data_IF_777856596571
#
_entry.id   IF_777856596571
#
_cell.length_a   1.000
_cell.length_b   1.000
_cell.length_c   1.000
_cell.angle_alpha   90.00
_cell.angle_beta   90.00
_cell.angle_gamma   90.00
#
_symmetry.space_group_name_H-M   'P 1'
#
loop_
_entity.id
_entity.type
_entity.pdbx_description
1 polymer ?
#
# COMPACT_ATOMS: atom_id res chain seq x y z
N UNK A 1 13.41 12.95 -1.75
CA UNK A 1 14.67 13.31 -0.97
C UNK A 1 16.10 13.09 -1.70
N UNK A 2 16.40 12.32 -2.18
CA UNK A 2 17.85 11.89 -3.35
C UNK A 2 18.27 13.19 -4.00
N UNK A 3 17.00 13.47 -4.80
CA UNK A 3 17.64 14.84 -5.25
C UNK A 3 18.35 15.77 -4.67
N UNK A 4 17.73 16.49 -3.09
CA UNK A 4 18.07 17.81 -2.54
C UNK A 4 19.68 17.06 -1.71
N UNK A 5 19.59 15.76 -1.45
CA UNK A 5 21.00 15.14 -0.61
C UNK A 5 21.79 14.96 -1.66
N UNK A 6 22.03 14.49 -2.97
CA UNK A 6 22.40 15.13 -4.15
C UNK A 6 23.55 16.29 -4.30
N UNK A 7 22.42 17.61 -4.02
CA UNK A 7 22.69 18.77 -4.38
C UNK A 7 23.27 19.22 -3.19
N UNK A 8 22.97 18.95 -1.87
CA UNK A 8 23.82 19.16 -0.17
C UNK A 8 25.36 18.66 -0.37
N UNK A 9 25.61 17.73 -1.25
CA UNK A 9 26.98 16.83 -1.03
C UNK A 9 26.98 15.78 -0.27
N UNK A 10 27.71 14.35 0.06
CA UNK A 10 27.63 13.08 0.60
C UNK A 10 28.05 13.73 1.88
N UNK A 11 28.54 14.37 2.41
CA UNK A 11 29.27 15.11 3.63
C UNK A 11 27.82 15.51 4.93
N UNK A 12 27.03 15.60 4.07
CA UNK A 12 26.07 16.49 4.58
C UNK A 12 25.02 15.52 5.06
N UNK A 13 24.66 14.36 4.30
CA UNK A 13 23.91 12.92 4.23
C UNK A 13 24.37 12.52 5.32
N UNK A 14 24.90 12.61 6.39
CA UNK A 14 25.59 11.11 7.49
C UNK A 14 24.53 12.48 9.01
N UNK A 15 24.56 13.27 8.84
CA UNK A 15 23.48 13.98 10.29
C UNK A 15 22.19 14.06 10.49
N UNK A 16 21.51 13.38 10.94
CA UNK A 16 20.20 12.85 11.02
C UNK A 16 18.99 14.02 11.45
N UNK A 17 19.81 15.13 12.52
CA UNK A 17 19.29 16.53 12.84
C UNK A 17 18.89 16.92 11.17
N UNK A 18 19.80 17.07 10.33
CA UNK A 18 19.99 17.96 9.33
C UNK A 18 19.22 17.21 8.42
N UNK A 19 19.26 16.10 8.23
CA UNK A 19 18.45 15.20 7.21
C UNK A 19 16.70 15.59 8.04
N UNK A 20 16.18 15.23 9.05
CA UNK A 20 14.75 15.35 9.84
C UNK A 20 14.57 16.97 9.04
N UNK A 21 15.48 17.75 8.99
CA UNK A 21 14.69 19.40 8.69
C UNK A 21 14.38 19.30 7.35
N UNK A 22 15.43 18.80 6.47
CA UNK A 22 15.26 18.32 5.16
C UNK A 22 13.92 17.46 4.88
N UNK A 23 13.82 16.75 5.10
CA UNK A 23 13.02 16.16 5.54
C UNK A 23 11.01 16.69 5.82
N UNK A 24 11.28 17.29 6.37
CA UNK A 24 10.14 18.31 7.10
C UNK A 24 9.88 19.33 5.43
N UNK A 25 10.90 20.04 5.68
CA UNK A 25 10.85 20.85 3.96
C UNK A 25 10.50 20.18 2.85
N UNK A 26 10.89 18.95 2.60
CA UNK A 26 10.36 18.40 1.79
C UNK A 26 9.47 18.02 0.90
N UNK A 27 8.99 17.76 2.52
CA UNK A 27 7.25 16.95 2.57
C UNK A 27 6.56 18.55 2.99
N UNK A 28 6.81 19.40 3.16
CA UNK A 28 5.71 20.92 3.02
C UNK A 28 5.94 21.33 1.44
N UNK A 29 7.30 21.35 0.84
CA UNK A 29 7.13 21.45 -0.75
C UNK A 29 6.33 20.44 -1.48
N UNK A 30 6.34 19.25 -1.22
CA UNK A 30 5.68 18.67 -2.18
C UNK A 30 4.14 18.64 -1.69
N UNK A 31 3.39 18.82 -0.68
CA UNK A 31 2.00 19.24 -0.29
C UNK A 31 1.85 20.73 -0.76
N UNK A 32 2.62 21.59 -1.27
CA UNK A 32 2.64 22.89 -1.84
C UNK A 32 2.54 22.78 -3.40
N UNK A 33 3.35 21.86 -3.40
CA UNK A 33 3.49 21.74 -5.17
C UNK A 33 1.90 20.88 -5.83
N UNK A 34 1.12 20.18 -4.93
CA UNK A 34 -0.30 19.62 -5.57
C UNK A 34 -1.28 20.49 -5.75
N UNK A 35 -0.98 22.00 -5.16
CA UNK A 35 -1.72 22.69 -5.36
C UNK A 35 -0.80 24.34 -5.98
N UNK A 36 -0.05 24.48 -5.83
CA UNK A 36 0.97 25.16 -6.81
C UNK A 36 2.09 24.69 -7.28
N UNK A 37 2.41 25.76 -8.78
CA UNK A 37 3.28 25.11 -9.87
C UNK A 37 4.96 25.14 -9.64
N UNK A 38 5.10 26.18 -8.25
CA UNK A 38 6.43 26.25 -8.30
C UNK A 38 6.42 26.02 -6.21
N UNK A 39 7.27 26.05 -6.06
CA UNK A 39 8.07 26.48 -3.97
C UNK A 39 9.34 26.14 -3.98
N UNK A 40 9.51 27.00 -3.20
CA UNK A 40 11.25 27.24 -2.80
C UNK A 40 11.58 26.31 -1.46
N UNK A 41 12.35 25.90 -1.97
CA UNK A 41 12.53 25.14 -0.42
C UNK A 41 13.67 25.42 0.12
N UNK A 42 13.07 26.10 1.77
CA UNK A 42 14.53 27.04 2.43
C UNK A 42 14.82 26.41 3.96
N UNK A 43 15.58 26.31 3.94
CA UNK A 43 15.72 25.42 5.74
C UNK A 43 17.16 26.50 6.13
N UNK A 44 17.04 26.91 7.28
CA UNK A 44 17.54 27.73 8.35
C UNK A 44 18.66 26.90 8.65
N UNK A 45 20.58 26.95 8.93
CA UNK A 45 21.32 26.36 9.62
C UNK A 45 21.10 25.35 9.21
N UNK A 46 20.68 24.29 7.82
CA UNK A 46 20.55 23.21 7.54
C UNK A 46 21.80 22.25 8.13
N UNK A 47 23.16 22.40 8.21
CA UNK A 47 24.33 21.99 8.77
C UNK A 47 25.19 23.62 9.48
N UNK A 48 26.10 23.08 10.12
CA UNK A 48 27.39 23.96 10.39
C UNK A 48 26.74 25.51 10.26
N UNK A 49 25.54 26.12 10.53
CA UNK A 49 25.59 27.41 10.03
C UNK A 49 25.43 28.00 8.63
N UNK A 50 25.42 26.96 7.73
CA UNK A 50 24.70 26.91 6.07
C UNK A 50 23.63 26.92 6.22
N UNK A 51 22.89 27.67 5.42
CA UNK A 51 21.37 27.49 5.02
C UNK A 51 21.43 27.42 3.29
N UNK A 52 20.05 26.60 3.21
CA UNK A 52 19.96 25.62 1.77
C UNK A 52 18.42 26.53 1.39
N UNK A 53 18.79 26.63 0.14
CA UNK A 53 17.41 27.57 -0.63
C UNK A 53 17.64 26.85 -2.48
N UNK A 54 16.71 26.59 -2.54
CA UNK A 54 16.37 25.18 -3.83
C UNK A 54 14.75 25.78 -4.74
N UNK A 55 14.65 26.52 -5.62
CA UNK A 55 13.44 26.21 -6.07
C UNK A 55 13.45 25.00 -6.99
N UNK A 56 12.08 24.44 -6.68
CA UNK A 56 11.03 23.44 -6.79
C UNK A 56 9.80 23.51 -7.84
N UNK A 57 10.10 22.94 -8.85
CA UNK A 57 8.67 23.48 -10.01
C UNK A 57 8.35 21.65 -9.66
N UNK A 58 6.87 21.89 -10.24
CA UNK A 58 5.88 20.76 -10.00
C UNK A 58 6.70 20.23 -11.56
N UNK A 59 6.68 20.22 -12.69
CA UNK A 59 7.38 19.81 -13.66
C UNK A 59 8.69 18.95 -13.54
N UNK A 60 9.37 19.61 -12.34
CA UNK A 60 10.71 18.60 -12.09
C UNK A 60 10.58 17.60 -10.60
N UNK A 61 9.37 17.90 -10.11
CA UNK A 61 8.87 17.01 -9.10
C UNK A 61 8.60 15.48 -9.40
N UNK A 62 7.49 16.29 -10.60
CA UNK A 62 7.11 15.37 -11.42
C UNK A 62 7.84 14.20 -11.88
N UNK A 63 8.89 15.02 -12.89
CA UNK A 63 9.53 14.11 -13.52
C UNK A 63 10.60 13.09 -12.51
N UNK A 64 10.94 13.73 -11.42
CA UNK A 64 11.77 13.06 -10.33
C UNK A 64 11.49 12.07 -9.56
N UNK A 65 9.61 11.77 -9.53
CA UNK A 65 9.44 10.62 -9.49
C UNK A 65 7.97 10.05 -10.00
N UNK A 66 8.62 10.34 -11.49
CA UNK A 66 7.46 9.62 -12.37
C UNK A 66 8.05 7.96 -12.50
N UNK A 67 8.78 7.31 -11.98
CA UNK A 67 8.81 5.68 -11.97
C UNK A 67 8.24 5.62 -10.40
N UNK A 68 8.11 6.14 -9.75
CA UNK A 68 7.47 6.08 -8.31
C UNK A 68 5.70 5.81 -8.88
N UNK A 69 5.46 7.07 -9.88
CA UNK A 69 4.10 7.54 -10.22
C UNK A 69 3.48 5.98 -11.30
N UNK A 70 4.47 5.42 -11.93
CA UNK A 70 4.17 4.44 -12.51
C UNK A 70 3.97 3.00 -11.90
N UNK A 71 4.79 2.81 -11.02
CA UNK A 71 4.87 1.90 -10.05
C UNK A 71 3.15 1.78 -9.49
N UNK A 72 2.53 2.90 -8.95
CA UNK A 72 1.31 2.81 -8.27
C UNK A 72 0.10 2.48 -9.20
N UNK A 73 0.18 2.11 -10.52
CA UNK A 73 -0.41 1.80 -11.73
C UNK A 73 -0.39 0.40 -11.48
N UNK A 74 0.20 -0.27 -11.32
CA UNK A 74 0.72 -1.73 -10.91
C UNK A 74 -0.37 -2.40 -10.27
N UNK A 75 -0.62 -2.27 -8.72
CA UNK A 75 -1.57 -2.19 -7.74
C UNK A 75 -3.32 -2.00 -8.49
N UNK A 76 -3.29 -0.74 -9.26
CA UNK A 76 -4.84 -0.55 -10.05
C UNK A 76 -5.09 -2.06 -10.90
N UNK A 77 -4.14 -2.42 -12.05
CA UNK A 77 -4.50 -3.38 -12.87
C UNK A 77 -4.78 -4.47 -12.13
N UNK A 78 -3.70 -4.52 -11.44
CA UNK A 78 -4.06 -6.30 -10.44
C UNK A 78 -5.31 -6.15 -9.69
N UNK A 79 -5.79 -5.14 -9.08
CA UNK A 79 -7.18 -4.50 -9.19
C UNK A 79 -8.29 -5.01 -9.77
N UNK A 80 -8.06 -4.41 -10.89
CA UNK A 80 -9.14 -4.66 -12.21
C UNK A 80 -8.89 -6.18 -12.81
N UNK A 81 -7.77 -6.66 -12.34
CA UNK A 81 -7.73 -7.90 -12.98
C UNK A 81 -8.56 -9.03 -12.26
N UNK A 82 -8.37 -8.79 -10.63
CA UNK A 82 -8.57 -9.41 -9.68
C UNK A 82 -10.11 -9.58 -9.36
N UNK A 83 -10.76 -8.32 -9.51
CA UNK A 83 -12.15 -8.09 -9.60
C UNK A 83 -12.72 -9.18 -10.95
N UNK A 84 -12.14 -9.06 -12.27
CA UNK A 84 -12.72 -9.53 -13.20
C UNK A 84 -13.62 -8.41 -14.02
N UNK A 85 -13.08 -6.76 -14.07
CA UNK A 85 -14.17 -5.97 -14.61
C UNK A 85 -13.49 -5.27 -15.51
N UNK A 86 -14.05 -4.87 -16.46
CA UNK A 86 -13.55 -3.83 -17.64
C UNK A 86 -13.61 -2.59 -16.75
N UNK A 87 -12.75 -1.54 -17.69
CA UNK A 87 -12.53 -0.10 -17.14
C UNK A 87 -14.05 0.67 -16.89
N UNK A 88 -14.79 0.30 -17.82
CA UNK A 88 -16.32 0.66 -18.51
C UNK A 88 -17.23 0.21 -17.68
N UNK A 89 -16.89 -0.81 -16.77
CA UNK A 89 -18.16 -1.58 -15.81
C UNK A 89 -17.58 -0.69 -14.40
N UNK A 90 -16.40 0.37 -14.32
CA UNK A 90 -16.39 1.02 -12.85
C UNK A 90 -17.32 2.41 -12.77
N UNK A 91 -18.53 2.37 -12.02
CA UNK A 91 -18.84 3.91 -12.42
C UNK A 91 -18.30 4.88 -11.52
N UNK A 92 -17.71 4.63 -10.31
CA UNK A 92 -16.51 5.67 -9.80
C UNK A 92 -15.54 5.56 -9.29
N UNK A 93 -14.28 6.54 -9.19
CA UNK A 93 -13.09 6.78 -8.44
C UNK A 93 -12.89 7.41 -7.58
N UNK A 94 -13.05 6.84 -6.12
CA UNK A 94 -12.63 7.79 -5.19
C UNK A 94 -11.89 7.84 -4.60
N UNK A 95 -10.99 9.02 -4.20
CA UNK A 95 -9.89 9.23 -3.77
C UNK A 95 -9.22 8.90 -2.56
N UNK A 96 -8.55 8.11 -1.98
CA UNK A 96 -8.04 7.83 -0.36
C UNK A 96 -6.36 8.14 -0.35
N UNK A 97 -6.39 8.73 0.76
CA UNK A 97 -5.00 9.02 0.82
C UNK A 97 -4.45 10.57 0.86
N UNK A 98 -3.83 11.46 1.43
CA UNK A 98 -3.23 12.90 0.57
C UNK A 98 -2.34 12.35 -0.48
N UNK A 99 -1.65 11.51 -0.94
CA UNK A 99 -0.88 11.32 -1.87
C UNK A 99 -1.62 11.80 -3.34
N UNK A 100 -2.64 11.31 -2.77
CA UNK A 100 -3.66 11.01 -4.32
C UNK A 100 -4.14 12.83 -4.68
N UNK A 101 -4.14 13.65 -3.77
CA UNK A 101 -4.17 14.88 -4.00
C UNK A 101 -2.85 15.73 -5.28
N UNK A 102 -1.87 15.08 -5.75
CA UNK A 102 -0.71 14.92 -6.73
C UNK A 102 -1.79 14.86 -7.65
N UNK A 103 -1.51 16.17 -8.95
CA UNK A 103 -2.41 16.30 -10.34
C UNK A 103 -1.65 15.22 -11.18
N UNK A 104 -0.37 14.89 -11.02
CA UNK A 104 -0.14 13.64 -11.88
C UNK A 104 -0.86 12.29 -11.52
N UNK A 105 -0.76 12.07 -10.12
CA UNK A 105 -1.85 10.80 -10.08
C UNK A 105 -2.37 10.49 -10.51
N UNK A 106 -3.50 11.61 -10.25
CA UNK A 106 -5.12 12.11 -10.76
C UNK A 106 -5.05 11.66 -12.45
N UNK A 107 -4.16 12.55 -12.96
CA UNK A 107 -4.07 12.39 -14.48
C UNK A 107 -3.71 10.82 -14.81
N UNK A 108 -2.68 10.24 -13.80
CA UNK A 108 -2.84 8.44 -14.49
C UNK A 108 -3.84 7.81 -14.33
N UNK A 109 -4.87 8.09 -13.30
CA UNK A 109 -5.93 7.60 -13.02
C UNK A 109 -6.98 7.54 -14.34
N UNK A 110 -7.25 9.41 -14.62
CA UNK A 110 -8.07 9.70 -15.69
C UNK A 110 -7.86 9.19 -16.65
N UNK A 111 -6.36 9.16 -17.17
CA UNK A 111 -5.84 8.17 -18.71
C UNK A 111 -6.28 6.84 -18.75
N UNK A 112 -5.91 6.39 -17.10
CA UNK A 112 -6.36 5.08 -17.39
C UNK A 112 -7.49 4.65 -17.73
N UNK A 113 -8.88 5.59 -17.20
CA UNK A 113 -10.03 5.00 -16.77
C UNK A 113 -10.84 5.82 -18.34
N UNK A 114 -9.89 6.22 -18.88
CA UNK A 114 -11.02 6.97 -20.28
C UNK A 114 -11.29 7.92 -19.99
N UNK A 115 -10.57 9.25 -19.03
CA UNK A 115 -11.12 9.90 -18.96
C UNK A 115 -11.82 10.83 -17.60
N UNK A 116 -12.32 8.92 -17.30
CA UNK A 116 -13.10 9.06 -16.02
C UNK A 116 -12.87 10.12 -14.50
N UNK A 117 -13.40 11.23 -14.47
CA UNK A 117 -13.38 12.15 -13.59
C UNK A 117 -13.13 11.55 -12.34
N UNK A 118 -12.13 11.57 -11.25
CA UNK A 118 -12.02 10.93 -10.21
C UNK A 118 -13.13 11.58 -8.63
N UNK A 119 -13.87 11.04 -7.97
CA UNK A 119 -14.78 12.05 -7.18
C UNK A 119 -13.63 12.92 -6.37
N UNK A 120 -14.38 13.93 -5.72
CA UNK A 120 -14.01 15.06 -5.32
C UNK A 120 -14.72 15.08 -4.05
N UNK A 121 -15.73 14.51 -3.52
CA UNK A 121 -17.06 14.85 -2.64
C UNK A 121 -16.97 14.26 -1.09
N UNK A 122 -15.62 13.05 -1.21
CA UNK A 122 -14.72 12.64 -0.12
C UNK A 122 -13.84 13.69 0.01
N UNK A 123 -13.34 13.80 1.24
CA UNK A 123 -11.98 14.45 2.07
C UNK A 123 -10.90 12.93 1.66
N UNK A 124 -9.52 12.80 1.16
CA UNK A 124 -9.12 11.84 0.44
C UNK A 124 -8.53 11.55 2.38
N UNK A 125 -8.34 12.28 2.74
CA UNK A 125 -7.49 12.34 4.30
C UNK A 125 -8.42 11.93 5.46
N UNK A 126 -9.37 11.96 5.45
CA UNK A 126 -10.30 11.80 6.49
C UNK A 126 -11.26 10.31 5.89
N UNK A 127 -11.20 10.40 4.55
CA UNK A 127 -12.43 8.76 3.73
C UNK A 127 -11.97 7.98 5.01
N UNK A 128 -10.38 7.09 5.45
CA UNK A 128 -10.29 6.05 6.13
C UNK A 128 -10.49 6.31 7.94
N UNK A 129 -10.61 7.47 8.35
CA UNK A 129 -11.13 7.72 9.49
C UNK A 129 -12.98 7.24 9.53
N UNK A 130 -13.59 7.96 8.62
CA UNK A 130 -15.07 8.09 8.69
C UNK A 130 -15.39 6.67 8.60
N UNK A 131 -14.78 5.84 7.53
CA UNK A 131 -15.19 4.60 7.43
C UNK A 131 -14.64 3.76 8.88
N UNK A 132 -13.73 3.80 9.22
CA UNK A 132 -13.44 3.31 11.05
C UNK A 132 -14.38 3.88 11.79
N UNK A 133 -15.14 4.64 11.71
CA UNK A 133 -15.84 5.19 12.61
C UNK A 133 -17.23 4.27 12.50
N UNK A 134 -17.71 4.47 11.18
CA UNK A 134 -18.82 3.82 10.52
C UNK A 134 -18.57 1.91 11.21
N UNK A 135 -17.50 1.33 10.67
CA UNK A 135 -17.62 0.12 11.15
C UNK A 135 -17.35 -0.45 12.60
N UNK A 136 -16.99 0.80 13.60
CA UNK A 136 -16.63 0.86 14.85
C UNK A 136 -18.17 0.96 15.20
N UNK A 137 -19.35 1.38 15.01
CA UNK A 137 -20.34 1.69 15.01
C UNK A 137 -21.39 0.55 14.76
N UNK A 138 -21.10 -0.38 13.81
CA UNK A 138 -21.94 -1.50 12.99
C UNK A 138 -21.40 -2.51 14.32
N UNK A 139 -20.00 -2.62 14.73
CA UNK A 139 -19.65 -4.08 15.54
C UNK A 139 -19.83 -3.51 17.05
N UNK A 140 -20.27 -2.03 17.85
CA UNK A 140 -21.09 -2.02 18.84
C UNK A 140 -22.27 -2.10 19.03
N UNK A 141 -23.18 -1.92 17.26
CA UNK A 141 -24.49 -2.53 17.50
C UNK A 141 -25.11 -0.74 17.50
N UNK A 142 -24.59 0.34 17.73
CA UNK A 142 -24.67 1.40 18.32
C UNK A 142 -25.17 2.49 16.79
N UNK A 143 -24.89 1.81 15.80
CA UNK A 143 -24.80 2.56 14.49
C UNK A 143 -26.65 2.78 14.17
N UNK A 144 -27.84 2.53 14.98
CA UNK A 144 -29.45 2.82 14.64
C UNK A 144 -29.63 2.08 13.33
N UNK A 145 -30.40 2.83 12.65
CA UNK A 145 -31.25 2.15 11.04
C UNK A 145 -30.05 2.87 10.18
N UNK A 146 -29.03 3.78 10.14
CA UNK A 146 -28.78 3.96 8.90
C UNK A 146 -27.35 2.92 9.00
N UNK A 147 -26.95 1.56 9.58
CA UNK A 147 -25.80 1.28 9.69
C UNK A 147 -26.10 -0.37 9.02
N UNK A 148 -27.71 -0.85 9.99
CA UNK A 148 -28.19 -2.04 9.87
C UNK A 148 -28.07 -3.00 8.73
N UNK A 149 -28.40 -2.57 7.60
CA UNK A 149 -28.39 -2.79 6.31
C UNK A 149 -26.95 -2.93 5.62
N UNK A 150 -25.92 -2.53 6.13
CA UNK A 150 -24.56 -2.35 5.94
C UNK A 150 -23.95 -4.14 6.56
N UNK A 151 -23.67 -4.95 5.43
CA UNK A 151 -22.79 -5.71 5.81
C UNK A 151 -21.24 -5.61 4.79
N UNK A 152 -19.98 -5.95 6.33
CA UNK A 152 -18.89 -5.84 5.91
C UNK A 152 -18.50 -7.02 5.09
N UNK A 153 -17.68 -7.79 3.75
CA UNK A 153 -17.40 -8.55 4.16
C UNK A 153 -14.99 -8.64 3.77
N UNK A 154 -14.73 -8.78 5.15
CA UNK A 154 -13.57 -9.15 4.76
C UNK A 154 -13.06 -10.17 4.14
N UNK A 155 -11.55 -10.08 3.58
CA UNK A 155 -10.96 -11.02 2.47
C UNK A 155 -9.51 -11.21 3.08
N UNK A 156 -9.00 -12.35 2.43
CA UNK A 156 -7.44 -12.43 3.20
C UNK A 156 -6.37 -11.95 1.85
N UNK A 157 -5.79 -10.93 2.30
CA UNK A 157 -5.01 -9.83 1.36
C UNK A 157 -4.01 -10.76 0.57
N UNK A 158 -3.61 -11.93 0.92
CA UNK A 158 -2.08 -12.78 0.37
C UNK A 158 -2.95 -14.47 -0.16
N UNK A 159 -2.60 -14.84 -0.82
CA UNK A 159 -2.54 -16.75 -0.92
C UNK A 159 -1.79 -16.86 0.01
N UNK A 160 -2.71 -17.89 1.07
CA UNK A 160 -1.76 -18.84 1.92
C UNK A 160 -1.91 -20.31 1.51
N UNK A 161 -0.72 -20.98 2.38
CA UNK A 161 -0.65 -22.19 1.52
C UNK A 161 0.40 -22.44 2.63
N UNK A 162 0.77 -23.96 2.06
CA UNK A 162 2.16 -24.69 3.09
C UNK A 162 3.45 -25.37 1.75
N UNK A 163 4.03 -25.20 2.70
CA UNK A 163 5.39 -25.32 1.67
C UNK A 163 5.56 -27.10 1.76
N UNK A 164 5.63 -27.95 0.44
CA UNK A 164 5.68 -28.87 0.38
C UNK A 164 6.98 -29.80 -0.32
N UNK A 165 7.51 -30.82 -0.33
CA UNK A 165 8.63 -30.78 -0.57
C UNK A 165 9.21 -30.74 -1.89
N UNK A 166 10.09 -30.09 -2.27
CA UNK A 166 10.90 -29.44 -3.13
C UNK A 166 10.55 -27.95 -3.46
N UNK A 167 10.69 -27.43 -1.98
CA UNK A 167 10.10 -25.58 -1.92
C UNK A 167 9.24 -25.18 -2.91
N UNK A 168 8.11 -26.41 -3.28
CA UNK A 168 7.16 -26.01 -3.73
C UNK A 168 5.95 -25.64 -2.60
N UNK A 169 5.20 -24.19 -2.91
CA UNK A 169 4.16 -24.00 -2.07
C UNK A 169 2.56 -24.17 -2.68
N UNK A 170 2.01 -25.17 -1.94
CA UNK A 170 0.20 -25.87 -2.32
C UNK A 170 -0.64 -24.57 -2.01
N UNK A 171 -1.20 -24.03 -2.76
CA UNK A 171 -2.17 -22.92 -2.21
C UNK A 171 -3.59 -24.02 -1.72
N UNK A 172 -3.64 -23.36 0.05
CA UNK A 172 -5.25 -23.47 0.38
C UNK A 172 -6.16 -22.63 0.52
N UNK A 173 -5.73 -21.25 1.06
CA UNK A 173 -6.69 -20.09 1.00
C UNK A 173 -6.24 -19.17 -0.21
N UNK A 174 -6.85 -19.10 -1.14
CA UNK A 174 -6.27 -18.18 -2.24
C UNK A 174 -6.39 -16.19 -1.63
N UNK A 175 -5.59 -15.94 -2.16
CA UNK A 175 -5.59 -14.04 -1.95
C UNK A 175 -7.65 -13.61 -2.17
N UNK A 176 -8.09 -13.04 -1.28
CA UNK A 176 -9.28 -12.16 -1.84
C UNK A 176 -10.54 -13.35 -1.30
N UNK A 177 -9.89 -14.45 -0.90
CA UNK A 177 -10.97 -15.79 -0.02
C UNK A 177 -11.81 -14.57 1.44
N UNK A 178 -12.87 -14.40 1.02
CA UNK A 178 -13.54 -13.89 2.62
C UNK A 178 -13.41 -14.64 3.40
N UNK A 179 -13.21 -13.87 4.82
CA UNK A 179 -12.54 -14.13 6.02
C UNK A 179 -14.25 -13.89 7.32
N UNK A 180 -14.26 -14.56 7.91
CA UNK A 180 -13.59 -16.31 8.53
C UNK A 180 -13.85 -17.30 7.38
N UNK A 181 -12.94 -17.71 6.83
CA UNK A 181 -13.06 -19.59 6.45
C UNK A 181 -11.89 -20.43 7.41
N UNK A 182 -12.21 -21.49 6.71
CA UNK A 182 -11.62 -22.87 6.88
C UNK A 182 -11.39 -23.53 5.68
N UNK A 183 -9.85 -24.01 5.29
CA UNK A 183 -10.10 -25.08 4.01
C UNK A 183 -8.98 -26.06 4.63
N UNK A 184 -9.41 -27.18 4.27
CA UNK A 184 -8.37 -28.56 4.63
C UNK A 184 -8.01 -29.51 3.34
N UNK A 185 -7.17 -29.74 3.31
CA UNK A 185 -6.60 -30.85 2.22
C UNK A 185 -5.33 -31.75 2.89
N UNK A 186 -5.66 -32.83 2.08
CA UNK A 186 -4.86 -33.92 2.79
C UNK A 186 -3.47 -34.44 2.20
N UNK A 187 -2.79 -34.38 2.84
CA UNK A 187 -1.35 -34.69 2.02
C UNK A 187 -0.38 -36.10 2.83
N UNK A 188 0.34 -36.49 1.79
CA UNK A 188 1.37 -37.67 2.15
C UNK A 188 2.83 -37.28 2.93
N UNK A 189 3.36 -38.13 3.62
CA UNK A 189 5.01 -37.88 3.66
C UNK A 189 5.59 -38.44 2.62
N UNK A 190 6.52 -38.13 2.06
CA UNK A 190 7.50 -38.25 0.69
C UNK A 190 8.63 -39.18 1.30
N UNK A 191 8.78 -39.69 2.53
CA UNK A 191 9.99 -41.02 2.73
C UNK A 191 8.74 -41.78 3.74
N UNK A 192 9.14 -43.15 3.29
CA UNK A 192 8.72 -44.19 3.85
C UNK A 192 9.21 -44.23 5.21
N UNK A 193 8.68 -44.19 6.32
CA UNK A 193 9.04 -44.47 7.90
C UNK A 193 8.98 -43.24 8.70
N UNK A 194 8.58 -41.96 7.47
CA UNK A 194 8.62 -40.50 7.95
C UNK A 194 7.89 -40.32 9.41
N UNK A 195 8.65 -40.17 10.44
CA UNK A 195 8.12 -39.94 12.40
C UNK A 195 7.45 -38.46 12.35
N UNK A 196 8.59 -37.80 11.34
CA UNK A 196 7.80 -35.99 11.61
C UNK A 196 7.89 -35.80 10.34
N UNK A 197 6.87 -34.36 10.89
CA UNK A 197 6.30 -33.55 9.40
C UNK A 197 6.40 -31.96 9.87
N UNK A 198 7.68 -31.35 9.34
CA UNK A 198 7.97 -29.69 9.18
C UNK A 198 6.53 -28.90 8.17
N UNK A 199 5.68 -28.37 9.39
CA UNK A 199 4.61 -27.99 7.92
C UNK A 199 5.04 -25.98 8.20
N UNK A 200 4.99 -25.91 7.33
CA UNK A 200 5.77 -24.40 6.69
C UNK A 200 4.51 -23.71 6.46
N UNK A 201 4.15 -22.91 7.17
CA UNK A 201 2.83 -22.30 6.48
C UNK A 201 3.21 -20.38 6.19
N UNK A 202 3.31 -20.93 4.60
CA UNK A 202 4.17 -19.66 4.10
C UNK A 202 2.74 -18.64 2.96
N UNK A 203 3.30 -17.56 2.97
CA UNK A 203 2.90 -16.48 1.94
C UNK A 203 3.61 -16.33 0.41
N UNK A 204 3.36 -15.99 -0.89
CA UNK A 204 3.35 -15.36 -1.65
C UNK A 204 5.11 -15.13 -0.95
N UNK A 205 5.06 -14.40 -0.30
CA UNK A 205 6.82 -13.67 -0.18
C UNK A 205 7.85 -14.02 0.85
N UNK A 206 7.21 -14.36 2.16
CA UNK A 206 7.52 -14.62 3.56
C UNK A 206 6.76 -15.80 4.25
N UNK A 207 7.46 -16.24 4.54
CA UNK A 207 7.14 -17.85 6.04
C UNK A 207 6.55 -17.18 6.68
N UNK A 208 5.28 -17.28 7.22
CA UNK A 208 5.04 -17.16 8.35
C UNK A 208 4.66 -17.39 9.92
N UNK A 209 4.94 -19.19 9.84
CA UNK A 209 5.28 -19.54 10.98
C UNK A 209 5.57 -21.44 10.32
N UNK A 210 6.57 -21.81 11.64
CA UNK A 210 6.67 -23.41 11.52
C UNK A 210 6.10 -23.98 12.72
N UNK A 211 5.44 -25.29 11.63
CA UNK A 211 4.54 -26.32 12.78
C UNK A 211 5.50 -27.92 12.42
N UNK A 212 6.01 -28.18 14.04
CA UNK A 212 6.60 -29.54 13.96
C UNK A 212 5.23 -30.32 14.74
N UNK A 213 4.79 -31.75 13.32
CA UNK A 213 4.34 -32.60 14.03
C UNK A 213 4.99 -33.72 14.22
N UNK A 214 5.07 -34.64 15.14
CA UNK A 214 5.33 -35.54 15.10
C UNK A 214 3.71 -36.24 15.07
N UNK A 215 4.51 -37.73 13.77
CA UNK A 215 3.22 -38.45 13.57
C UNK A 215 3.41 -39.85 14.23
N UNK A 216 2.00 -40.03 15.15
CA UNK A 216 1.59 -41.30 15.34
C UNK A 216 1.68 -42.10 14.55
N UNK A 217 2.73 -43.03 14.16
CA UNK A 217 2.65 -44.05 13.71
C UNK A 217 1.72 -45.44 13.69
N UNK A 218 0.83 -45.49 13.32
CA UNK A 218 -0.14 -46.43 13.71
C UNK A 218 0.36 -47.63 13.27
#
# INVERSE_FOLDING_TARGET
>A
MEYFIKLIKKKYSKDNRALGKLRREAKRAKRALSNQHQVRVEIESLFDGTDFSEPLTRARFEELNNDLFRKTMGPVKKAMEDAGLEKSQIHEIVLVGGSTRIPKVQQLLKDYFNGKEPNKGVNPDEAVAFGAAVQGSILSGEGGDETKDILLLDVAPLTLGIETVGGVMTKLIPRNTVIPTKKSQVFTTYQDQQTTVSIQVRTRILPLSSLHCQLLAW
#
